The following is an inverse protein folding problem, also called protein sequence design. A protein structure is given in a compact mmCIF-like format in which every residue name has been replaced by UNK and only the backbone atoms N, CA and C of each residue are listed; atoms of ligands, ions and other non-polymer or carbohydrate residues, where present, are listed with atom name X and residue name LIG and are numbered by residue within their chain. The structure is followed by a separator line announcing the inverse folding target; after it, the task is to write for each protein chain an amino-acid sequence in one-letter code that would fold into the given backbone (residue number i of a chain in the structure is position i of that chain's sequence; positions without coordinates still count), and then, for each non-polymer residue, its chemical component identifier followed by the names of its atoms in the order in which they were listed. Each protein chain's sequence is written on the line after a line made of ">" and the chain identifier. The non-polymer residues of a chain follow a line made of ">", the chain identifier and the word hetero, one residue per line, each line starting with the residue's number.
data_IF_919115277341
#
_entry.id   IF_919115277341
#
_cell.length_a   1.000
_cell.length_b   1.000
_cell.length_c   1.000
_cell.angle_alpha   90.00
_cell.angle_beta   90.00
_cell.angle_gamma   90.00
#
_symmetry.space_group_name_H-M   'P 1'
#
loop_
_entity.id
_entity.type
_entity.pdbx_description
1 polymer ?
#
# COMPACT_ATOMS: atom_id res chain seq x y z
N UNK A 1 6.02 5.66 -5.38
CA UNK A 1 6.41 5.31 -6.29
C UNK A 1 5.53 5.22 -7.73
N UNK A 2 5.62 5.83 -8.71
CA UNK A 2 4.36 5.53 -9.67
C UNK A 2 5.16 4.37 -10.99
N UNK A 3 4.89 3.38 -11.02
CA UNK A 3 5.33 1.81 -11.61
C UNK A 3 4.55 2.33 -13.31
N UNK A 4 3.03 2.62 -13.29
CA UNK A 4 2.48 2.89 -14.52
C UNK A 4 1.31 3.49 -14.62
N UNK A 5 0.75 4.06 -15.91
CA UNK A 5 0.00 5.15 -15.98
C UNK A 5 -1.61 4.97 -14.56
N UNK A 6 -1.88 3.84 -13.67
CA UNK A 6 -2.58 3.78 -13.14
C UNK A 6 -2.22 2.95 -11.76
N UNK A 7 -0.85 2.65 -11.77
CA UNK A 7 -0.93 1.61 -10.50
C UNK A 7 1.05 2.06 -10.25
N UNK A 8 0.71 2.53 -8.31
CA UNK A 8 1.92 2.64 -7.89
C UNK A 8 2.08 2.16 -6.42
N UNK A 9 3.62 2.32 -6.43
CA UNK A 9 4.20 1.38 -5.25
C UNK A 9 4.21 2.27 -4.22
N UNK A 10 3.25 1.84 -3.14
CA UNK A 10 3.33 2.54 -2.41
C UNK A 10 3.68 1.98 -0.70
N UNK A 11 4.43 0.70 -0.38
CA UNK A 11 4.96 -0.10 0.40
C UNK A 11 6.05 -0.71 -0.03
N UNK A 12 6.64 -1.05 0.35
CA UNK A 12 7.94 -2.27 0.29
C UNK A 12 9.02 -2.50 1.31
N UNK A 13 8.98 -3.98 1.74
CA UNK A 13 9.61 -3.89 2.94
C UNK A 13 11.02 -4.43 2.43
N UNK A 14 11.97 -4.70 3.41
CA UNK A 14 13.21 -4.95 2.88
C UNK A 14 13.78 -6.13 1.67
N UNK A 15 13.03 -6.45 1.37
CA UNK A 15 13.01 -7.70 0.00
C UNK A 15 12.99 -6.73 -1.08
N UNK A 16 12.04 -5.66 -1.06
CA UNK A 16 12.03 -5.04 -2.17
C UNK A 16 12.79 -4.05 -2.16
N UNK A 17 12.08 -2.66 -2.25
CA UNK A 17 12.12 -1.12 -1.96
C UNK A 17 12.50 -0.55 -0.70
N UNK A 18 12.35 -1.30 0.24
CA UNK A 18 12.88 -0.69 1.14
C UNK A 18 11.66 0.86 1.46
N UNK A 19 10.55 1.04 0.61
CA UNK A 19 10.07 2.27 0.67
C UNK A 19 8.66 2.09 2.22
N UNK A 20 8.51 1.20 2.86
CA UNK A 20 7.57 1.15 4.35
C UNK A 20 8.46 -0.05 4.95
N UNK A 21 7.76 -0.34 5.99
CA UNK A 21 8.51 -0.98 7.41
C UNK A 21 9.16 -2.33 6.74
N UNK A 22 10.15 -2.97 7.05
CA UNK A 22 11.00 -3.91 6.45
C UNK A 22 10.19 -5.35 6.83
N UNK A 23 9.25 -5.49 7.30
CA UNK A 23 8.68 -6.69 7.23
C UNK A 23 7.59 -6.66 6.17
N UNK A 24 7.01 -5.45 5.40
CA UNK A 24 6.04 -5.22 4.37
C UNK A 24 6.00 -6.01 3.22
N UNK A 25 5.08 -6.47 2.93
CA UNK A 25 5.16 -7.17 1.16
C UNK A 25 5.25 -5.54 0.38
N UNK A 26 5.09 -6.09 -0.76
CA UNK A 26 4.65 -4.59 -1.40
C UNK A 26 3.24 -4.78 -1.68
N UNK A 27 2.65 -3.73 -1.35
CA UNK A 27 1.67 -2.50 -1.44
C UNK A 27 1.51 -1.83 -2.84
N UNK A 28 0.86 -2.30 -2.99
CA UNK A 28 0.05 -1.19 -4.49
C UNK A 28 -0.83 -0.06 -3.93
N UNK A 29 -1.14 0.91 -5.28
CA UNK A 29 -2.56 1.64 -5.25
C UNK A 29 -2.84 1.76 -6.77
N UNK A 30 -3.95 0.98 -6.62
CA UNK A 30 -4.66 1.54 -8.09
C UNK A 30 -5.35 2.65 -8.30
N UNK A 31 -5.98 3.79 -9.39
CA UNK A 31 -6.51 4.39 -9.36
C UNK A 31 -7.36 3.94 -10.42
N UNK A 32 -8.89 4.06 -9.79
CA UNK A 32 -10.22 3.89 -10.49
C UNK A 32 -10.81 4.79 -11.04
N UNK A 33 -9.60 6.30 -10.84
CA UNK A 33 -10.61 7.60 -11.03
C UNK A 33 -11.13 8.02 -10.37
N UNK A 34 -12.54 7.72 -9.76
CA UNK A 34 -13.02 8.13 -8.67
C UNK A 34 -12.61 7.71 -7.28
N UNK A 35 -11.78 6.49 -6.92
CA UNK A 35 -11.86 5.93 -5.88
C UNK A 35 -10.76 5.13 -6.35
N UNK A 36 -9.47 4.50 -4.90
CA UNK A 36 -8.67 3.79 -4.90
C UNK A 36 -8.75 2.44 -4.11
N UNK A 37 -8.22 1.58 -4.88
CA UNK A 37 -7.87 0.29 -3.97
C UNK A 37 -6.49 -0.23 -3.69
N UNK A 38 -6.39 -0.71 -2.73
CA UNK A 38 -5.38 -0.79 -1.94
C UNK A 38 -4.73 -2.40 -2.93
N UNK A 39 -3.81 -2.87 -2.95
CA UNK A 39 -3.58 -4.02 -3.23
C UNK A 39 -2.42 -4.70 -2.33
N UNK A 40 -2.81 -5.54 -0.79
CA UNK A 40 -1.91 -5.68 0.16
C UNK A 40 -2.17 -4.24 1.27
N UNK A 41 -2.00 -5.05 2.81
CA UNK A 41 -2.17 -3.98 3.34
C UNK A 41 -0.42 -3.49 4.17
N UNK A 42 0.67 -4.19 3.78
CA UNK A 42 1.94 -4.62 4.63
C UNK A 42 1.42 -5.57 5.74
N UNK A 43 2.76 -5.36 6.90
CA UNK A 43 2.83 -5.93 8.22
C UNK A 43 1.65 -5.64 9.13
N UNK A 44 1.04 -4.11 8.94
CA UNK A 44 1.02 -3.86 10.09
C UNK A 44 1.26 -3.22 11.35
N UNK A 45 2.68 -3.56 11.25
CA UNK A 45 3.65 -2.76 11.96
C UNK A 45 3.79 -1.01 12.29
N UNK A 46 3.59 -0.83 11.27
CA UNK A 46 4.18 0.62 10.71
C UNK A 46 2.96 1.03 9.46
N UNK A 47 1.59 1.05 9.71
CA UNK A 47 1.05 1.24 8.57
C UNK A 47 0.47 2.90 8.71
N UNK A 48 1.01 3.69 9.49
CA UNK A 48 0.83 5.06 9.31
C UNK A 48 2.05 5.63 8.15
N UNK A 49 2.88 4.29 7.96
CA UNK A 49 4.21 4.90 6.82
C UNK A 49 3.48 4.65 5.36
N UNK A 50 2.51 3.95 5.42
CA UNK A 50 1.85 3.50 3.81
C UNK A 50 0.68 4.54 4.03
N UNK A 51 -0.25 5.28 4.66
CA UNK A 51 -0.95 6.39 4.65
C UNK A 51 0.21 7.06 4.13
N UNK A 52 1.14 7.53 4.91
CA UNK A 52 2.01 8.49 4.42
C UNK A 52 2.46 8.81 2.65
N UNK A 53 2.63 7.70 2.72
CA UNK A 53 2.82 7.28 1.53
C UNK A 53 1.83 7.20 0.18
N UNK A 54 1.00 6.95 0.59
CA UNK A 54 -0.42 7.20 0.00
C UNK A 54 -0.75 8.80 -0.59
N UNK A 55 -0.82 9.55 0.42
CA UNK A 55 -0.74 11.15 0.92
C UNK A 55 -0.07 11.42 -0.12
N UNK A 56 1.38 11.52 -0.15
CA UNK A 56 2.63 11.85 -1.02
C UNK A 56 2.29 11.35 -2.56
N UNK A 57 1.27 10.42 -2.36
CA UNK A 57 0.93 10.47 -3.71
C UNK A 57 0.16 11.43 -4.59
N UNK A 58 -0.47 12.04 -3.58
CA UNK A 58 -1.52 13.42 -3.94
C UNK A 58 -3.03 12.21 -3.75
N UNK A 59 -2.83 11.39 -2.92
CA UNK A 59 -4.40 10.88 -2.69
C UNK A 59 -4.84 10.60 -1.64
N UNK A 60 -5.41 11.41 -1.26
CA UNK A 60 -6.62 11.21 0.32
C UNK A 60 -6.49 9.74 0.46
N UNK A 61 -6.55 9.75 1.79
CA UNK A 61 -6.79 8.29 2.43
C UNK A 61 -7.83 7.74 2.48
N UNK A 62 -8.91 8.99 2.40
CA UNK A 62 -10.69 8.63 2.34
C UNK A 62 -11.06 8.36 0.98
N UNK A 63 -10.07 8.13 -0.29
CA UNK A 63 -10.55 7.80 -1.32
C UNK A 63 -9.85 6.49 -1.67
N UNK A 64 -9.40 5.85 -0.39
CA UNK A 64 -9.19 4.50 -1.02
C UNK A 64 -10.38 3.57 -0.43
N UNK A 65 -10.93 3.21 -1.43
CA UNK A 65 -12.30 2.45 -0.39
C UNK A 65 -12.38 1.13 -0.66
N UNK A 66 -10.96 0.21 -1.23
CA UNK A 66 -10.72 -1.44 -0.95
C UNK A 66 -9.85 -1.58 -0.60
N UNK A 67 -9.71 -2.59 -0.21
CA UNK A 67 -8.26 -3.29 -0.05
C UNK A 67 -8.45 -4.95 -0.24
N UNK A 68 -7.91 -5.17 -1.55
CA UNK A 68 -7.37 -6.85 -2.28
C UNK A 68 -7.00 -7.02 -1.54
N UNK A 69 -6.67 -8.19 -0.43
CA UNK A 69 -5.86 -8.81 0.25
C UNK A 69 -5.18 -10.47 -1.06
N UNK A 70 -4.05 -10.33 -1.17
CA UNK A 70 -3.37 -11.55 -2.51
C UNK A 70 -3.58 -12.63 -1.74
N UNK A 71 -3.16 -12.82 -0.23
CA UNK A 71 -3.44 -13.90 1.16
C UNK A 71 -2.92 -13.18 2.16
N UNK A 72 -3.53 -13.68 3.01
CA UNK A 72 -3.30 -13.03 4.55
C UNK A 72 -1.69 -14.33 4.60
N UNK A 73 -0.69 -13.69 4.94
CA UNK A 73 -0.05 -14.01 5.92
C UNK A 73 0.48 -13.81 6.87
N UNK A 74 1.03 -14.07 7.79
CA UNK A 74 1.16 -14.14 9.26
C UNK A 74 1.47 -12.37 9.74
N UNK A 75 1.45 -11.67 9.10
CA UNK A 75 2.16 -10.36 9.09
C UNK A 75 0.87 -9.40 9.98
N UNK A 76 -0.36 -10.14 10.18
CA UNK A 76 -0.84 -9.09 10.89
C UNK A 76 -1.96 -10.11 11.96
N UNK A 77 -1.79 -9.78 12.79
CA UNK A 77 -3.03 -10.55 13.93
C UNK A 77 -4.56 -10.16 13.36
N UNK A 78 -5.13 -10.78 13.53
CA UNK A 78 -6.80 -10.52 12.89
C UNK A 78 -7.41 -9.04 13.80
#
# INVERSE_FOLDING_TARGET
>A
MRISGRVSLIGSGKMGFLASHPLDCNVFLLDGSTEHTLIDAGSGVEPKRIVANIEGAGVPPGRVKHVLLTHAHGDGRP
#
